data_IF_824796379308
#
_entry.id   IF_824796379308
#
_cell.length_a   1.000
_cell.length_b   1.000
_cell.length_c   1.000
_cell.angle_alpha   90.00
_cell.angle_beta   90.00
_cell.angle_gamma   90.00
#
_symmetry.space_group_name_H-M   'P 1'
#
loop_
_entity.id
_entity.type
_entity.pdbx_description
1 polymer ?
#
# COMPACT_ATOMS: atom_id res chain seq x y z
N UNK A 1 -12.77 -4.88 -37.85
CA UNK A 1 -12.21 -5.97 -37.14
C UNK A 1 -12.86 -6.05 -35.86
N UNK A 2 -13.22 -7.41 -35.39
CA UNK A 2 -13.80 -7.87 -34.07
C UNK A 2 -12.50 -7.05 -33.36
N UNK A 3 -12.82 -5.98 -31.99
CA UNK A 3 -12.41 -5.71 -30.83
C UNK A 3 -12.12 -6.65 -30.18
N UNK A 4 -11.07 -7.74 -29.60
CA UNK A 4 -11.26 -8.35 -28.91
C UNK A 4 -11.70 -8.07 -27.36
N UNK A 5 -12.43 -9.12 -26.90
CA UNK A 5 -13.55 -9.16 -25.59
C UNK A 5 -13.64 -9.41 -24.52
N UNK A 6 -12.69 -9.65 -23.42
CA UNK A 6 -13.12 -10.27 -22.20
C UNK A 6 -13.96 -9.82 -20.58
N UNK A 7 -14.47 -10.65 -20.58
CA UNK A 7 -15.62 -10.42 -19.77
C UNK A 7 -15.14 -10.29 -18.47
N UNK A 8 -13.73 -11.10 -17.87
CA UNK A 8 -13.07 -10.28 -16.48
C UNK A 8 -12.93 -9.03 -16.80
N UNK A 9 -11.79 -8.32 -18.16
CA UNK A 9 -11.48 -7.28 -17.63
C UNK A 9 -13.17 -6.29 -17.71
N UNK A 10 -14.19 -6.04 -18.26
CA UNK A 10 -14.82 -5.53 -17.90
C UNK A 10 -15.10 -5.69 -16.24
N UNK A 11 -15.54 -6.81 -15.82
CA UNK A 11 -15.46 -6.93 -14.64
C UNK A 11 -14.41 -6.28 -13.50
N UNK A 12 -13.19 -6.65 -13.73
CA UNK A 12 -12.40 -5.81 -13.40
C UNK A 12 -12.41 -3.94 -13.10
N UNK A 13 -12.94 -3.29 -14.44
CA UNK A 13 -13.60 -1.92 -14.80
C UNK A 13 -14.83 -1.84 -13.48
N UNK A 14 -15.30 -2.29 -13.44
CA UNK A 14 -16.97 -2.32 -12.55
C UNK A 14 -16.52 -2.30 -11.22
N UNK A 15 -15.50 -3.37 -11.01
CA UNK A 15 -14.99 -3.36 -9.55
C UNK A 15 -14.58 -2.63 -9.02
N UNK A 16 -13.57 -2.42 -9.87
CA UNK A 16 -13.08 -0.78 -9.75
C UNK A 16 -13.30 0.19 -9.32
N UNK A 17 -14.43 0.49 -10.26
CA UNK A 17 -15.60 1.82 -9.79
C UNK A 17 -16.39 1.19 -8.61
N UNK A 18 -16.33 0.57 -7.66
CA UNK A 18 -17.09 0.07 -6.90
C UNK A 18 -19.00 -0.11 -7.48
N UNK A 19 -18.72 -0.58 -8.45
CA UNK A 19 -20.38 -0.29 -9.16
C UNK A 19 -20.99 -1.72 -8.85
N UNK A 20 -22.22 -2.03 -8.82
CA UNK A 20 -23.16 -3.12 -9.18
C UNK A 20 -23.37 -3.59 -10.27
N UNK A 21 -23.48 -4.32 -10.70
CA UNK A 21 -24.51 -5.10 -12.00
C UNK A 21 -25.12 -4.27 -12.57
N UNK A 22 -26.00 -3.45 -11.71
CA UNK A 22 -27.55 -3.25 -11.66
C UNK A 22 -27.03 -1.59 -12.26
N UNK A 23 -26.24 -0.98 -11.36
CA UNK A 23 -25.83 0.19 -11.46
C UNK A 23 -24.97 0.44 -13.21
N UNK A 24 -24.06 -0.06 -13.83
CA UNK A 24 -23.74 -0.82 -15.19
C UNK A 24 -25.06 -1.02 -16.03
N UNK A 25 -25.32 -1.70 -15.83
CA UNK A 25 -26.27 -2.46 -16.97
C UNK A 25 -27.64 -1.06 -17.20
N UNK A 26 -27.73 -0.09 -16.01
CA UNK A 26 -28.37 0.89 -15.88
C UNK A 26 -28.13 1.96 -16.79
N UNK A 27 -26.95 2.44 -16.48
CA UNK A 27 -25.64 3.17 -17.66
C UNK A 27 -25.93 2.80 -19.17
N UNK A 28 -25.84 1.49 -19.63
CA UNK A 28 -25.75 1.25 -20.80
C UNK A 28 -26.65 0.53 -21.47
N UNK A 29 -28.11 0.91 -20.53
CA UNK A 29 -29.17 0.36 -20.92
C UNK A 29 -29.64 -1.33 -21.29
N UNK A 30 -28.73 -1.91 -20.63
CA UNK A 30 -29.17 -2.83 -20.53
C UNK A 30 -29.62 -3.93 -19.01
N UNK A 31 -29.82 -5.23 -18.83
CA UNK A 31 -30.26 -5.58 -17.93
C UNK A 31 -29.02 -6.45 -16.83
N UNK A 32 -29.13 -6.54 -15.68
CA UNK A 32 -27.83 -6.97 -14.49
C UNK A 32 -27.60 -8.62 -14.71
N UNK A 33 -28.58 -9.26 -15.90
CA UNK A 33 -28.10 -10.57 -16.11
C UNK A 33 -27.38 -10.85 -17.10
N UNK A 34 -27.66 -9.90 -17.86
CA UNK A 34 -27.02 -9.51 -19.41
C UNK A 34 -25.41 -8.90 -19.13
N UNK A 35 -25.36 -8.03 -18.23
CA UNK A 35 -23.74 -7.51 -17.79
C UNK A 35 -23.29 -8.97 -17.02
N UNK A 36 -23.75 -9.37 -16.30
CA UNK A 36 -23.28 -10.51 -15.73
C UNK A 36 -22.93 -11.57 -16.71
N UNK A 37 -23.13 -12.07 -17.69
CA UNK A 37 -23.62 -12.86 -19.11
C UNK A 37 -22.31 -12.46 -19.91
N UNK A 38 -22.24 -10.97 -19.84
CA UNK A 38 -20.89 -10.51 -20.66
C UNK A 38 -19.36 -10.63 -19.89
N UNK A 39 -19.69 -10.37 -18.27
CA UNK A 39 -18.16 -10.46 -17.33
C UNK A 39 -17.89 -12.15 -17.36
N UNK A 40 -18.74 -12.78 -17.28
CA UNK A 40 -18.43 -14.64 -17.35
C UNK A 40 -18.52 -15.22 -18.87
N UNK A 41 -18.31 -14.42 -20.09
CA UNK A 41 -18.03 -14.76 -21.25
C UNK A 41 -19.08 -15.74 -21.55
N UNK A 42 -20.65 -15.42 -20.89
CA UNK A 42 -21.47 -16.58 -21.70
C UNK A 42 -21.91 -15.64 -22.78
N UNK A 43 -21.92 -14.11 -23.37
CA UNK A 43 -22.26 -13.40 -24.57
C UNK A 43 -21.06 -12.47 -24.74
N UNK A 44 -21.02 -12.05 -26.19
CA UNK A 44 -20.38 -11.22 -26.75
C UNK A 44 -21.49 -9.67 -26.89
N UNK A 45 -20.76 -8.88 -26.55
CA UNK A 45 -21.30 -7.46 -26.54
C UNK A 45 -20.71 -6.70 -28.22
N UNK A 46 -21.66 -5.90 -28.62
CA UNK A 46 -21.87 -5.31 -30.07
C UNK A 46 -20.36 -4.52 -29.35
N UNK A 47 -19.97 -3.54 -30.91
CA UNK A 47 -18.95 -2.54 -31.15
C UNK A 47 -19.67 -1.56 -30.23
N UNK A 48 -20.75 -1.45 -30.64
CA UNK A 48 -21.08 0.00 -30.38
C UNK A 48 -21.51 -0.28 -28.49
N UNK A 49 -21.87 -1.57 -28.21
CA UNK A 49 -22.09 -1.65 -26.29
C UNK A 49 -20.98 -1.52 -25.96
N UNK A 50 -19.67 -2.02 -26.74
CA UNK A 50 -18.21 -2.08 -25.85
C UNK A 50 -18.06 0.06 -25.45
N UNK A 51 -18.17 0.60 -26.49
CA UNK A 51 -18.25 1.94 -26.50
C UNK A 51 -18.88 2.79 -25.16
N UNK A 52 -19.99 2.22 -25.05
CA UNK A 52 -21.02 2.39 -24.29
C UNK A 52 -20.38 2.12 -22.61
N UNK A 53 -19.78 1.05 -22.67
CA UNK A 53 -19.49 0.64 -21.50
C UNK A 53 -18.21 1.22 -21.25
N UNK A 54 -17.23 1.38 -21.91
CA UNK A 54 -16.01 1.87 -22.05
C UNK A 54 -16.18 3.79 -21.47
N UNK A 55 -17.42 4.14 -21.87
CA UNK A 55 -17.37 5.27 -21.47
C UNK A 55 -18.07 5.64 -19.78
N UNK A 56 -19.07 4.44 -19.74
CA UNK A 56 -19.76 4.43 -18.05
C UNK A 56 -18.80 3.94 -17.49
N UNK A 57 -17.59 3.74 -17.50
CA UNK A 57 -16.38 2.93 -16.92
C UNK A 57 -15.08 4.20 -16.35
N UNK A 58 -15.21 4.82 -17.23
CA UNK A 58 -13.76 5.80 -17.57
C UNK A 58 -12.64 4.91 -17.58
N UNK A 59 -12.82 3.94 -18.58
CA UNK A 59 -12.08 3.34 -19.83
C UNK A 59 -12.18 3.22 -21.08
N UNK A 60 -10.63 3.04 -21.61
CA UNK A 60 -10.87 3.08 -22.89
C UNK A 60 -11.33 1.59 -23.64
N UNK A 61 -11.65 1.39 -24.58
CA UNK A 61 -12.47 -0.13 -25.43
C UNK A 61 -11.42 -0.87 -25.36
N UNK A 62 -10.00 -0.72 -25.30
CA UNK A 62 -9.05 -1.71 -25.34
C UNK A 62 -8.53 -1.79 -23.75
N UNK A 63 -9.34 -1.39 -22.80
CA UNK A 63 -8.82 -2.02 -21.36
C UNK A 63 -9.99 -3.66 -21.43
N UNK A 64 -11.01 -3.52 -22.37
CA UNK A 64 -11.50 -4.80 -22.33
C UNK A 64 -11.05 -5.79 -22.90
N UNK A 65 -9.82 -5.53 -23.65
CA UNK A 65 -9.16 -7.08 -24.04
C UNK A 65 -8.32 -7.85 -22.62
N UNK A 66 -8.02 -9.16 -23.64
CA UNK A 66 -7.26 -10.28 -22.31
C UNK A 66 -6.00 -9.66 -21.76
N UNK A 67 -5.73 -9.60 -20.75
CA UNK A 67 -4.43 -9.27 -19.97
C UNK A 67 -3.72 -10.33 -19.45
N UNK A 68 -2.24 -10.10 -19.75
CA UNK A 68 -1.25 -11.17 -19.30
C UNK A 68 -1.10 -11.82 -17.76
N UNK A 69 -1.17 -10.64 -17.29
CA UNK A 69 -0.43 -10.68 -15.88
C UNK A 69 -2.13 -10.21 -14.81
N UNK A 70 -2.89 -11.06 -14.62
CA UNK A 70 -4.40 -10.56 -13.42
C UNK A 70 -3.19 -11.40 -12.54
N UNK A 71 -3.83 -10.16 -10.98
CA UNK A 71 -3.33 -10.45 -9.95
C UNK A 71 -4.44 -11.50 -9.36
N UNK A 72 -3.97 -12.61 -8.38
CA UNK A 72 -4.70 -13.33 -7.27
C UNK A 72 -4.78 -12.97 -5.85
N UNK A 73 -5.73 -13.34 -5.46
CA UNK A 73 -6.02 -13.05 -3.95
C UNK A 73 -4.99 -13.49 -2.93
N UNK A 74 -4.67 -14.43 -3.29
CA UNK A 74 -3.05 -14.70 -2.22
C UNK A 74 -2.21 -14.23 -2.64
N UNK A 75 -2.11 -13.33 -3.25
CA UNK A 75 -0.47 -12.40 -3.59
C UNK A 75 -1.16 -11.02 -2.69
N UNK A 76 -2.45 -10.53 -2.63
CA UNK A 76 -2.56 -9.95 -1.48
C UNK A 76 -2.96 -9.94 0.08
N UNK A 77 -1.67 -9.17 0.76
CA UNK A 77 -2.01 -9.54 2.10
C UNK A 77 -2.56 -8.13 2.69
N UNK A 78 -3.59 -8.43 3.27
CA UNK A 78 -4.50 -7.54 3.44
C UNK A 78 -4.48 -7.36 5.08
N UNK A 79 -4.37 -6.17 5.95
CA UNK A 79 -4.60 -6.26 7.24
C UNK A 79 -5.94 -5.88 7.48
N UNK A 80 -5.91 -6.73 9.00
CA UNK A 80 -7.15 -7.71 9.46
C UNK A 80 -8.61 -7.80 8.70
N UNK A 81 -8.18 -8.89 8.14
CA UNK A 81 -9.28 -9.67 7.07
C UNK A 81 -10.80 -9.35 7.80
N UNK A 82 -10.92 -9.87 9.14
CA UNK A 82 -12.09 -10.03 9.91
C UNK A 82 -13.23 -9.11 9.79
N UNK A 83 -12.87 -7.90 9.48
CA UNK A 83 -13.82 -6.45 9.49
C UNK A 83 -13.92 -6.20 8.05
N UNK A 84 -13.16 -6.76 6.91
CA UNK A 84 -13.33 -5.81 5.64
C UNK A 84 -14.46 -6.77 5.23
N UNK A 85 -15.28 -5.72 4.43
CA UNK A 85 -16.43 -6.65 3.50
C UNK A 85 -16.46 -7.58 1.90
N UNK A 86 -16.43 -8.21 1.41
CA UNK A 86 -15.91 -9.23 0.88
C UNK A 86 -16.19 -7.86 -0.84
N UNK A 87 -16.79 -7.35 -0.86
CA UNK A 87 -16.72 -6.20 -1.53
C UNK A 87 -15.51 -5.11 -1.42
N UNK A 88 -15.38 -4.55 -0.76
CA UNK A 88 -14.27 -3.83 -0.22
C UNK A 88 -13.04 -4.47 -0.52
N UNK A 89 -12.84 -5.96 -0.40
CA UNK A 89 -11.51 -6.59 -0.77
C UNK A 89 -11.67 -6.52 -2.38
N UNK A 90 -12.50 -7.23 -2.74
CA UNK A 90 -12.48 -6.80 -4.10
C UNK A 90 -12.15 -5.50 -5.04
N UNK A 91 -12.56 -4.45 -4.43
CA UNK A 91 -12.22 -3.07 -4.71
C UNK A 91 -10.96 -2.68 -4.76
N UNK A 92 -10.17 -3.39 -3.48
CA UNK A 92 -9.03 -3.03 -2.91
C UNK A 92 -7.68 -4.18 -4.45
N UNK A 93 -8.45 -5.44 -4.24
CA UNK A 93 -7.80 -5.97 -5.98
C UNK A 93 -7.85 -5.35 -6.88
N UNK A 94 -8.88 -4.64 -7.34
CA UNK A 94 -9.16 -4.56 -8.38
C UNK A 94 -8.00 -2.96 -8.75
N UNK A 95 -8.29 -2.17 -8.27
CA UNK A 95 -6.99 -1.16 -7.92
C UNK A 95 -5.41 -1.77 -8.09
N UNK A 96 -5.38 -2.98 -7.26
CA UNK A 96 -3.98 -3.70 -7.32
C UNK A 96 -3.94 -3.81 -8.38
N UNK A 97 -4.65 -4.53 -9.52
CA UNK A 97 -4.57 -4.81 -10.56
C UNK A 97 -3.51 -3.45 -11.96
N UNK A 98 -4.71 -2.49 -11.60
CA UNK A 98 -4.22 -1.43 -12.03
C UNK A 98 -3.21 -0.97 -11.81
N UNK A 99 -2.57 -0.76 -10.37
CA UNK A 99 -1.29 -0.26 -10.27
C UNK A 99 -0.13 -0.86 -10.82
N UNK A 100 -0.27 -2.52 -10.73
CA UNK A 100 0.43 -3.49 -11.37
C UNK A 100 0.61 -3.05 -12.40
N UNK A 101 -0.45 -2.61 -13.36
CA UNK A 101 -0.52 -2.06 -14.87
C UNK A 101 0.19 -0.84 -15.37
N UNK A 102 0.36 0.12 -13.94
CA UNK A 102 0.63 1.45 -14.09
C UNK A 102 2.32 1.02 -13.73
N UNK A 103 3.20 0.11 -12.67
CA UNK A 103 4.02 -0.22 -12.14
C UNK A 103 4.85 -0.63 -13.54
N UNK A 104 4.46 -1.49 -14.04
CA UNK A 104 4.84 -2.20 -15.02
C UNK A 104 4.75 -1.19 -16.37
N UNK A 105 4.34 -0.48 -16.48
CA UNK A 105 4.62 0.58 -17.28
C UNK A 105 5.81 1.44 -16.94
N UNK A 106 5.95 2.06 -15.70
CA UNK A 106 6.83 2.85 -15.35
C UNK A 106 8.00 1.96 -15.59
N UNK A 107 8.43 0.70 -15.57
CA UNK A 107 9.40 -0.21 -15.47
C UNK A 107 9.73 -0.31 -16.80
N UNK A 108 9.19 -0.20 -17.56
CA UNK A 108 9.38 -0.05 -19.08
C UNK A 108 10.13 1.01 -19.31
N UNK A 109 9.80 1.97 -18.79
CA UNK A 109 10.63 3.75 -19.19
C UNK A 109 11.57 3.87 -18.51
N UNK A 110 11.52 3.73 -17.65
CA UNK A 110 12.77 3.87 -16.00
C UNK A 110 12.93 2.66 -15.45
N UNK A 111 14.42 2.65 -15.18
CA UNK A 111 15.40 2.31 -14.12
C UNK A 111 14.68 2.18 -12.58
N UNK A 112 14.11 1.83 -12.21
CA UNK A 112 13.93 1.94 -10.91
C UNK A 112 14.48 0.88 -9.93
N UNK A 113 15.07 1.29 -8.53
CA UNK A 113 15.61 0.45 -7.28
C UNK A 113 15.63 -1.36 -7.72
N UNK A 114 16.62 -2.17 -7.19
CA UNK A 114 16.52 -3.46 -7.69
C UNK A 114 15.58 -3.98 -6.41
N UNK A 115 14.79 -4.87 -6.87
CA UNK A 115 13.79 -5.45 -5.64
C UNK A 115 15.14 -6.58 -4.51
N UNK A 116 15.01 -5.86 -3.46
CA UNK A 116 15.84 -6.68 -2.58
C UNK A 116 15.10 -6.95 -1.21
N UNK A 117 13.89 -7.74 -1.66
CA UNK A 117 12.89 -7.94 -0.46
C UNK A 117 13.35 -9.52 -0.73
N UNK A 118 14.13 -10.47 0.78
CA UNK A 118 14.20 -11.87 0.27
C UNK A 118 12.66 -12.31 1.26
N UNK A 119 12.58 -13.45 0.53
CA UNK A 119 11.34 -14.33 0.94
C UNK A 119 12.00 -15.19 1.91
N UNK A 120 11.70 -15.19 3.69
CA UNK A 120 12.22 -16.23 4.49
C UNK A 120 10.98 -17.29 5.09
N UNK A 121 10.57 -17.89 4.39
CA UNK A 121 9.40 -18.89 4.40
C UNK A 121 9.83 -19.99 6.13
N UNK A 122 9.02 -20.71 6.49
CA UNK A 122 8.98 -21.33 7.99
C UNK A 122 8.56 -20.52 8.81
N UNK A 123 8.16 -19.62 9.12
CA UNK A 123 8.40 -19.07 10.00
C UNK A 123 7.40 -19.83 11.39
N UNK A 124 8.05 -20.81 12.34
CA UNK A 124 7.27 -21.38 12.96
C UNK A 124 7.35 -21.37 14.99
N UNK A 125 8.35 -20.42 15.05
CA UNK A 125 8.65 -19.82 15.96
C UNK A 125 8.59 -18.40 16.38
N UNK A 126 8.51 -18.04 17.64
CA UNK A 126 8.93 -16.31 17.79
C UNK A 126 10.56 -15.96 17.80
N UNK A 127 11.14 -16.86 17.65
CA UNK A 127 12.84 -16.88 17.72
C UNK A 127 12.87 -16.60 15.89
N UNK A 128 12.44 -17.39 15.39
CA UNK A 128 12.53 -17.48 13.78
C UNK A 128 12.09 -16.25 13.48
N UNK A 129 11.20 -15.11 13.76
CA UNK A 129 10.55 -13.84 13.44
C UNK A 129 12.02 -12.61 13.77
N UNK A 130 12.46 -13.09 14.92
CA UNK A 130 13.08 -12.33 15.36
C UNK A 130 14.79 -12.31 14.38
N UNK A 131 14.82 -13.73 14.04
CA UNK A 131 15.50 -14.26 12.77
C UNK A 131 16.13 -13.44 11.83
N UNK A 132 15.18 -13.26 11.55
CA UNK A 132 14.20 -13.22 10.16
C UNK A 132 14.55 -11.25 10.02
N UNK A 133 13.84 -10.54 11.14
CA UNK A 133 14.20 -9.14 11.47
C UNK A 133 15.53 -8.96 11.25
N UNK A 134 16.67 -9.43 12.19
CA UNK A 134 17.75 -9.05 12.36
C UNK A 134 18.79 -9.44 11.36
N UNK A 135 18.04 -10.79 10.29
CA UNK A 135 18.46 -10.85 8.60
C UNK A 135 18.23 -9.42 8.06
N UNK A 136 17.14 -9.36 7.67
CA UNK A 136 16.84 -7.83 7.23
C UNK A 136 17.83 -6.95 7.47
N UNK A 137 17.79 -6.62 8.65
CA UNK A 137 18.85 -5.25 9.38
C UNK A 137 20.02 -5.83 8.33
N UNK A 138 20.58 -6.70 8.58
CA UNK A 138 22.29 -6.96 7.94
C UNK A 138 22.27 -6.80 6.71
N UNK A 139 20.97 -7.99 5.82
CA UNK A 139 21.11 -7.77 4.40
C UNK A 139 20.51 -6.34 4.05
N UNK A 140 19.94 -5.56 4.27
CA UNK A 140 20.19 -3.83 4.10
C UNK A 140 21.21 -2.95 4.97
N UNK A 141 22.30 -3.54 5.39
CA UNK A 141 23.06 -3.05 6.21
C UNK A 141 22.73 -1.19 7.14
N UNK A 142 21.09 -1.59 7.82
CA UNK A 142 21.04 -0.56 8.76
C UNK A 142 21.35 -0.42 10.29
N UNK A 143 22.40 -1.84 10.32
CA UNK A 143 23.08 -1.61 11.80
C UNK A 143 22.06 -2.15 12.84
N UNK A 144 21.94 -1.39 13.95
CA UNK A 144 21.66 -1.60 15.10
C UNK A 144 20.40 -0.57 15.71
N UNK A 145 20.78 0.82 14.93
CA UNK A 145 20.10 2.02 15.29
C UNK A 145 18.65 2.48 14.63
N UNK A 146 17.70 3.34 15.03
CA UNK A 146 16.72 3.77 14.63
C UNK A 146 16.72 3.48 13.30
N UNK A 147 16.22 2.99 12.26
CA UNK A 147 15.76 3.69 10.94
C UNK A 147 15.69 4.62 10.53
N UNK A 148 16.18 5.77 9.44
CA UNK A 148 15.65 6.83 9.46
C UNK A 148 14.93 7.35 8.65
N UNK A 149 14.09 6.51 7.94
CA UNK A 149 12.85 6.82 7.27
C UNK A 149 12.34 5.64 6.61
N UNK A 150 11.24 5.21 7.12
CA UNK A 150 10.69 3.80 6.27
C UNK A 150 10.03 3.71 4.99
N UNK A 151 9.51 4.32 4.64
CA UNK A 151 9.11 4.87 3.46
C UNK A 151 10.23 4.77 2.47
N UNK A 152 11.18 5.36 2.19
CA UNK A 152 12.57 5.19 1.75
C UNK A 152 13.38 4.35 1.70
N UNK A 153 12.98 3.93 2.52
CA UNK A 153 13.73 2.47 2.94
C UNK A 153 13.21 1.18 2.31
N UNK A 154 11.83 1.07 1.98
CA UNK A 154 11.24 0.16 1.60
C UNK A 154 11.17 0.60 -0.09
N UNK A 155 11.23 1.34 -0.58
CA UNK A 155 11.25 1.56 -1.54
C UNK A 155 12.73 1.95 -2.19
N UNK A 156 13.71 1.88 -1.48
CA UNK A 156 15.62 1.71 -2.35
C UNK A 156 15.14 0.17 -2.13
N UNK A 157 14.34 -0.75 -1.39
CA UNK A 157 14.66 -2.06 -1.15
C UNK A 157 13.57 -2.93 -2.80
N UNK A 158 13.13 -1.44 -3.61
CA UNK A 158 12.50 -1.59 -4.85
C UNK A 158 10.85 -2.02 -4.97
N UNK A 159 10.25 -1.62 -3.55
CA UNK A 159 8.80 -1.61 -3.27
C UNK A 159 7.87 -0.56 -3.78
N UNK A 160 6.79 -0.28 -4.47
CA UNK A 160 6.54 0.73 -4.51
C UNK A 160 5.78 1.47 -3.60
N UNK A 161 5.60 2.20 -2.23
CA UNK A 161 4.27 2.96 -1.54
C UNK A 161 3.82 3.37 -2.24
N UNK A 162 2.30 3.28 -2.26
CA UNK A 162 1.45 4.31 -2.42
C UNK A 162 0.33 4.25 -1.37
N UNK A 163 -0.53 5.55 -1.59
CA UNK A 163 -2.03 5.45 -1.37
C UNK A 163 -3.13 5.57 -2.44
N UNK A 164 -4.03 5.02 -1.99
CA UNK A 164 -5.54 4.83 -2.86
C UNK A 164 -6.17 5.92 -1.97
N UNK A 165 -7.14 6.97 -3.60
CA UNK A 165 -7.72 7.45 -3.05
C UNK A 165 -9.25 7.21 -2.90
N UNK A 166 -10.14 7.48 -1.63
CA UNK A 166 -11.24 6.84 -1.92
C UNK A 166 -11.72 5.50 -1.19
N UNK A 167 -10.72 4.78 -0.92
CA UNK A 167 -10.50 3.62 0.25
C UNK A 167 -11.38 3.63 1.64
N UNK A 168 -12.26 2.78 2.13
CA UNK A 168 -12.64 2.99 3.12
C UNK A 168 -11.46 3.17 3.85
N UNK A 169 -11.98 3.57 5.00
CA UNK A 169 -11.11 3.67 6.31
C UNK A 169 -11.23 1.58 7.13
N UNK A 170 -11.62 0.76 6.60
CA UNK A 170 -11.89 -0.27 6.35
C UNK A 170 -11.01 -1.08 5.95
N UNK A 171 -10.41 -0.94 4.91
CA UNK A 171 -8.50 -0.95 4.64
C UNK A 171 -7.49 -0.29 5.10
N UNK A 172 -6.51 -0.55 6.31
CA UNK A 172 -6.16 0.44 6.63
C UNK A 172 -4.41 0.46 6.09
N UNK A 173 -4.08 -0.37 5.51
CA UNK A 173 -2.82 -0.70 4.71
C UNK A 173 -3.40 -2.33 3.66
N UNK A 174 -2.36 -2.26 3.01
CA UNK A 174 -1.72 -3.59 2.29
C UNK A 174 -0.79 -3.80 1.68
N UNK A 175 -0.24 -4.66 1.54
CA UNK A 175 1.16 -5.33 0.25
C UNK A 175 0.60 -6.42 -0.33
N UNK A 176 1.25 -6.34 -1.50
CA UNK A 176 0.96 -7.32 -2.62
C UNK A 176 2.18 -7.71 -3.38
N UNK A 177 2.19 -9.31 -2.94
CA UNK A 177 3.71 -9.63 -3.33
C UNK A 177 3.93 -10.13 -4.86
N UNK A 178 4.15 -9.55 -5.56
CA UNK A 178 4.35 -9.77 -7.01
C UNK A 178 5.86 -8.89 -7.38
N UNK A 179 6.32 -9.58 -8.67
CA UNK A 179 7.82 -9.46 -9.02
C UNK A 179 8.17 -7.92 -8.56
N UNK A 180 7.66 -6.53 -8.81
CA UNK A 180 7.89 -5.36 -8.17
C UNK A 180 6.66 -5.03 -6.73
N UNK A 181 7.21 -5.94 -5.47
CA UNK A 181 6.02 -5.63 -4.68
C UNK A 181 5.72 -4.05 -4.58
N UNK A 182 4.48 -3.67 -4.28
CA UNK A 182 4.17 -2.32 -3.70
C UNK A 182 3.05 -2.06 -2.16
N UNK A 183 2.98 -1.41 -1.71
CA UNK A 183 2.43 -1.62 -0.49
C UNK A 183 1.63 -0.20 -0.92
N UNK A 184 0.03 -0.24 -0.31
CA UNK A 184 -0.80 0.52 -0.12
C UNK A 184 -1.32 0.76 0.81
N UNK A 185 -1.22 2.24 0.85
CA UNK A 185 -1.65 3.07 2.32
C UNK A 185 -2.89 3.71 2.31
N UNK A 186 -3.92 3.48 3.47
CA UNK A 186 -4.84 4.81 3.73
C UNK A 186 -4.32 5.77 4.17
N UNK A 187 -4.74 6.73 3.64
CA UNK A 187 -3.98 8.40 4.53
C UNK A 187 -4.84 8.93 5.55
N UNK A 188 -5.71 8.38 5.98
CA UNK A 188 -6.40 8.49 7.20
C UNK A 188 -5.97 8.21 8.64
N UNK A 189 -4.40 7.93 8.51
CA UNK A 189 -3.74 7.52 10.11
C UNK A 189 -2.89 9.11 10.41
N UNK A 190 -2.76 9.55 11.67
CA UNK A 190 -2.42 11.13 11.75
C UNK A 190 -0.79 10.88 12.16
N UNK A 191 -0.04 9.97 12.01
CA UNK A 191 1.15 9.64 12.87
C UNK A 191 2.06 8.87 12.26
N UNK A 192 3.04 9.41 11.71
CA UNK A 192 4.24 8.93 11.40
C UNK A 192 4.64 7.74 12.22
N UNK A 193 4.59 7.71 13.13
CA UNK A 193 5.22 6.08 14.22
C UNK A 193 4.71 5.07 13.87
N UNK A 194 2.94 5.37 13.77
CA UNK A 194 2.28 4.35 13.13
C UNK A 194 2.16 4.14 11.74
N UNK A 195 2.56 5.04 11.10
CA UNK A 195 3.02 4.82 9.74
C UNK A 195 4.42 4.17 9.47
N UNK A 196 5.15 4.21 10.15
CA UNK A 196 6.39 3.53 10.37
C UNK A 196 6.36 2.28 10.60
N UNK A 197 5.50 1.81 11.39
CA UNK A 197 4.99 0.41 12.52
C UNK A 197 4.56 -0.02 10.92
N UNK A 198 3.30 0.31 10.18
CA UNK A 198 2.81 -0.18 9.07
C UNK A 198 3.64 -0.40 8.01
N UNK A 199 4.35 0.39 7.21
CA UNK A 199 5.30 -0.24 6.58
C UNK A 199 6.08 -1.27 7.08
N UNK A 200 6.88 -1.90 8.09
CA UNK A 200 7.48 -2.56 8.50
C UNK A 200 6.88 -3.79 9.24
N UNK A 201 5.26 -3.51 9.09
CA UNK A 201 4.47 -4.76 9.25
C UNK A 201 4.43 -5.32 7.88
N UNK A 202 3.65 -4.22 6.57
CA UNK A 202 4.05 -4.57 5.15
C UNK A 202 5.25 -5.65 4.78
N UNK A 203 6.31 -4.78 4.78
CA UNK A 203 7.38 -5.61 4.65
C UNK A 203 7.89 -6.61 5.45
N UNK A 204 7.21 -7.13 6.52
CA UNK A 204 6.98 -8.20 7.46
C UNK A 204 5.96 -9.42 6.29
N UNK A 205 5.13 -9.15 5.99
CA UNK A 205 4.41 -9.66 5.09
C UNK A 205 4.93 -10.43 3.84
N UNK A 206 5.84 -9.20 3.03
CA UNK A 206 6.29 -9.52 1.82
C UNK A 206 7.83 -10.39 2.31
N UNK A 207 8.39 -10.40 3.18
CA UNK A 207 9.41 -11.65 3.66
C UNK A 207 8.95 -12.71 4.40
N UNK A 208 7.87 -12.85 5.19
CA UNK A 208 7.81 -13.73 5.53
C UNK A 208 6.52 -14.67 5.29
N UNK A 209 5.79 -14.23 4.28
CA UNK A 209 4.39 -14.73 3.74
C UNK A 209 3.91 -14.97 2.25
N UNK A 210 5.36 -14.84 1.77
CA UNK A 210 5.32 -14.84 0.23
C UNK A 210 4.32 -16.38 -0.19
N UNK A 211 3.47 -16.16 -1.03
CA UNK A 211 2.50 -17.36 -1.51
C UNK A 211 1.37 -17.83 -0.41
N UNK A 212 1.06 -17.26 0.82
CA UNK A 212 0.39 -17.78 1.92
C UNK A 212 -0.80 -16.71 2.00
N UNK A 213 -1.85 -17.32 2.01
CA UNK A 213 -2.81 -16.45 2.22
C UNK A 213 -3.11 -16.02 3.90
N UNK A 214 -2.87 -14.74 4.08
CA UNK A 214 -2.62 -14.04 5.25
C UNK A 214 -3.93 -13.01 5.72
N UNK A 215 -3.80 -12.93 7.05
CA UNK A 215 -4.99 -11.74 7.67
C UNK A 215 -5.83 -12.33 8.76
N UNK A 216 -5.15 -13.90 9.28
CA UNK A 216 -5.81 -14.45 9.93
C UNK A 216 -5.14 -14.12 11.17
N UNK A 217 -5.26 -14.53 12.48
CA UNK A 217 -4.62 -13.66 14.15
C UNK A 217 -3.14 -14.40 13.77
N UNK A 218 -3.06 -15.28 12.93
CA UNK A 218 -1.37 -16.14 13.17
C UNK A 218 -0.32 -15.14 12.47
N UNK A 219 -0.51 -14.90 11.37
CA UNK A 219 -0.06 -14.27 10.39
C UNK A 219 0.15 -12.68 10.91
N UNK A 220 -0.79 -12.24 10.94
CA UNK A 220 -1.44 -10.89 11.55
C UNK A 220 -0.34 -10.76 12.79
N UNK A 221 -0.44 -11.78 13.91
CA UNK A 221 0.74 -11.49 14.97
C UNK A 221 2.10 -12.12 14.33
N UNK A 222 2.34 -12.59 13.56
CA UNK A 222 3.52 -12.34 12.98
C UNK A 222 4.28 -11.10 12.62
N UNK A 223 3.40 -10.92 11.75
CA UNK A 223 3.53 -9.48 11.09
C UNK A 223 4.20 -8.59 11.60
N UNK A 224 2.86 -8.14 12.44
CA UNK A 224 3.09 -7.27 14.28
C UNK A 224 4.87 -7.19 14.59
N UNK A 225 5.12 -9.25 15.20
CA UNK A 225 6.38 -8.72 15.40
C UNK A 225 7.72 -8.79 15.10
N UNK A 226 7.49 -9.22 13.94
CA UNK A 226 8.30 -8.73 12.77
C UNK A 226 8.63 -7.18 12.97
N UNK A 227 7.63 -6.64 12.40
CA UNK A 227 8.09 -4.76 12.56
C UNK A 227 8.46 -4.35 14.26
N UNK A 228 8.23 -4.87 15.00
CA UNK A 228 8.35 -4.66 16.42
C UNK A 228 9.84 -4.95 16.82
N UNK A 229 10.46 -5.80 16.07
CA UNK A 229 11.62 -6.76 16.00
C UNK A 229 12.36 -6.21 15.24
N UNK A 230 12.31 -5.41 14.39
CA UNK A 230 13.15 -4.67 12.96
C UNK A 230 12.93 -3.44 13.56
N UNK A 231 12.20 -2.48 13.70
CA UNK A 231 12.21 -1.29 14.65
C UNK A 231 13.18 -1.63 15.52
N UNK A 232 12.82 -2.05 16.31
CA UNK A 232 13.29 -2.20 17.77
C UNK A 232 14.31 -3.32 18.24
N UNK A 233 15.16 -3.79 17.62
CA UNK A 233 16.31 -4.63 17.83
C UNK A 233 15.91 -5.14 19.33
N UNK A 234 15.70 -6.06 19.79
CA UNK A 234 16.28 -7.17 20.95
C UNK A 234 17.36 -6.47 21.80
N UNK A 235 19.11 -6.29 21.60
CA UNK A 235 19.89 -5.92 21.82
C UNK A 235 19.41 -4.52 22.38
N UNK A 236 19.27 -3.97 21.51
CA UNK A 236 19.40 -2.27 21.89
C UNK A 236 17.66 -1.80 22.81
N UNK A 237 16.69 -2.07 22.21
CA UNK A 237 15.87 -2.80 23.71
C UNK A 237 16.18 -3.41 25.04
N UNK A 238 17.19 -4.19 25.58
CA UNK A 238 18.14 -4.74 26.61
C UNK A 238 18.99 -3.25 27.05
N UNK A 239 19.72 -2.62 25.76
CA UNK A 239 20.77 -1.78 26.61
C UNK A 239 19.82 -0.43 26.99
N UNK A 240 18.95 0.08 26.32
CA UNK A 240 18.81 1.38 26.28
C UNK A 240 17.05 2.06 26.44
N UNK A 241 16.42 0.56 27.15
CA UNK A 241 15.06 0.96 27.59
C UNK A 241 14.92 1.56 28.84
N UNK A 242 13.74 2.71 29.00
CA UNK A 242 13.65 3.33 30.00
C UNK A 242 13.04 2.24 31.29
N UNK A 243 14.12 1.71 31.71
CA UNK A 243 13.19 0.40 32.80
C UNK A 243 12.32 0.93 34.37
N UNK A 244 11.38 0.17 34.57
CA UNK A 244 10.22 0.76 35.06
C UNK A 244 11.02 0.85 36.81
N UNK A 245 10.54 1.73 37.52
CA UNK A 245 10.77 2.18 38.92
C UNK A 245 9.56 1.07 39.73
N UNK A 246 9.75 -0.35 40.15
CA UNK A 246 8.76 -1.46 40.58
C UNK A 246 7.43 -1.45 39.75
N UNK A 247 6.37 -0.98 40.38
CA UNK A 247 5.97 -0.75 39.00
C UNK A 247 4.95 0.12 38.43
N UNK A 248 6.04 1.44 38.40
CA UNK A 248 5.45 2.39 37.53
C UNK A 248 6.80 2.33 36.32
N UNK A 249 5.88 2.73 35.57
CA UNK A 249 6.38 3.01 34.09
C UNK A 249 7.38 4.29 33.88
N UNK A 250 8.60 4.25 33.51
CA UNK A 250 9.22 5.53 33.10
C UNK A 250 8.81 6.44 32.25
N UNK A 251 7.60 7.32 32.08
CA UNK A 251 6.85 7.67 30.63
C UNK A 251 7.97 8.47 30.09
N UNK A 252 8.67 9.55 31.26
CA UNK A 252 9.52 10.51 30.36
C UNK A 252 10.71 9.61 29.74
N UNK A 253 11.13 8.82 29.92
CA UNK A 253 12.04 8.19 29.60
C UNK A 253 11.42 7.45 28.11
N UNK A 254 10.50 6.65 28.09
CA UNK A 254 9.31 6.22 26.74
C UNK A 254 9.15 7.24 25.72
N UNK A 255 9.27 8.58 26.55
CA UNK A 255 8.97 9.63 25.40
C UNK A 255 10.32 10.15 24.98
N UNK A 256 11.08 10.26 25.58
CA UNK A 256 12.61 10.45 25.23
C UNK A 256 12.78 9.14 24.02
N UNK A 257 12.39 7.78 24.24
CA UNK A 257 12.82 6.78 23.74
C UNK A 257 12.20 6.76 22.30
N UNK A 258 11.00 7.40 21.89
CA UNK A 258 9.88 7.47 21.33
C UNK A 258 10.96 8.36 20.27
N UNK A 259 11.10 9.39 20.62
CA UNK A 259 12.13 10.37 19.97
C UNK A 259 13.25 10.14 19.09
N UNK A 260 14.19 9.11 20.02
CA UNK A 260 14.90 8.58 19.26
C UNK A 260 14.56 7.53 17.70
N UNK A 261 13.16 6.66 18.35
CA UNK A 261 13.75 5.38 17.62
C UNK A 261 12.49 6.17 16.61
N UNK A 262 11.82 7.19 17.02
CA UNK A 262 10.77 7.67 16.41
C UNK A 262 9.59 6.23 15.76
N UNK A 263 9.02 5.51 16.47
CA UNK A 263 8.00 4.05 17.09
C UNK A 263 7.31 4.82 18.47
N UNK A 264 6.10 4.41 17.97
CA UNK A 264 5.05 5.05 18.81
C UNK A 264 5.15 4.31 20.25
N UNK A 265 4.90 5.17 21.35
CA UNK A 265 5.11 4.67 22.55
C UNK A 265 3.95 3.39 23.00
N UNK A 266 3.03 2.89 22.54
CA UNK A 266 1.93 1.63 22.21
C UNK A 266 3.17 0.35 21.56
N UNK A 267 3.33 0.86 21.07
CA UNK A 267 4.06 -0.18 19.85
C UNK A 267 6.16 -0.47 20.94
N UNK A 268 6.20 0.63 21.40
CA UNK A 268 7.40 0.37 22.98
C UNK A 268 7.17 -0.49 24.00
N UNK A 269 6.02 -0.19 24.53
CA UNK A 269 5.53 -1.13 25.27
C UNK A 269 5.36 -2.31 25.15
N UNK A 270 4.47 -2.35 24.02
CA UNK A 270 4.19 -3.89 22.81
C UNK A 270 6.05 -4.75 23.06
N UNK A 271 6.61 -4.05 22.22
CA UNK A 271 8.14 -4.59 22.50
C UNK A 271 8.79 -5.44 23.82
N UNK A 272 8.41 -4.23 24.63
CA UNK A 272 9.46 -4.56 25.65
C UNK A 272 8.38 -5.24 26.59
N UNK A 273 7.33 -5.73 26.55
CA UNK A 273 6.28 -7.16 26.94
C UNK A 273 6.99 -8.23 26.01
N UNK A 274 6.73 -8.28 25.02
CA UNK A 274 7.06 -9.11 23.83
C UNK A 274 9.00 -9.49 24.42
N UNK A 275 9.93 -8.90 24.81
CA UNK A 275 10.74 -9.26 25.28
C UNK A 275 11.28 -9.43 27.44
N UNK A 276 10.05 -9.43 27.61
CA UNK A 276 9.66 -9.96 29.21
C UNK A 276 10.54 -8.66 30.11
N UNK A 277 10.79 -7.30 29.14
CA UNK A 277 11.60 -6.01 30.10
C UNK A 277 10.55 -5.33 30.85
N UNK A 278 9.25 -5.86 30.82
CA UNK A 278 8.41 -5.41 31.85
C UNK A 278 7.32 -6.18 31.91
N UNK A 279 6.20 -6.43 32.77
CA UNK A 279 4.99 -7.78 32.55
C UNK A 279 4.00 -7.30 31.81
N UNK A 280 3.61 -7.78 32.18
CA UNK A 280 1.38 -8.18 31.54
C UNK A 280 1.04 -6.98 32.43
N UNK A 281 0.82 -6.62 33.43
CA UNK A 281 0.09 -5.92 34.48
C UNK A 281 0.74 -4.79 34.28
N UNK A 282 2.44 -4.51 34.30
CA UNK A 282 2.51 -2.90 33.59
C UNK A 282 2.49 -2.82 32.07
N UNK A 283 2.46 -3.99 31.15
CA UNK A 283 1.78 -3.48 30.12
C UNK A 283 0.30 -3.06 29.87
N UNK A 284 -0.53 -3.70 30.71
CA UNK A 284 -1.91 -3.42 30.68
C UNK A 284 -2.20 -2.20 31.11
N UNK A 285 -1.34 -2.10 32.53
CA UNK A 285 -1.35 -0.81 32.76
C UNK A 285 -1.15 0.57 31.85
N UNK A 286 0.02 0.70 31.28
CA UNK A 286 0.77 1.07 30.10
C UNK A 286 -0.44 1.66 28.92
N UNK A 287 -0.74 0.74 28.32
CA UNK A 287 -1.70 0.55 27.55
C UNK A 287 -3.55 1.23 28.13
N UNK A 288 -3.64 0.98 29.30
CA UNK A 288 -4.77 1.83 30.12
C UNK A 288 -4.26 3.57 29.85
N UNK A 289 -3.19 3.78 30.13
CA UNK A 289 -2.82 4.97 30.33
C UNK A 289 -2.89 5.70 29.24
N UNK A 290 -2.06 4.90 28.34
CA UNK A 290 -2.09 5.63 26.63
C UNK A 290 -3.20 5.95 26.50
N UNK A 291 -4.15 5.07 26.46
CA UNK A 291 -5.68 5.39 25.62
C UNK A 291 -6.31 6.58 26.58
N UNK A 292 -6.31 6.59 27.81
CA UNK A 292 -6.85 8.02 28.64
C UNK A 292 -6.19 9.35 28.76
N UNK A 293 -4.84 9.20 28.31
CA UNK A 293 -4.35 10.64 28.19
C UNK A 293 -4.03 10.85 26.57
N UNK A 294 -3.32 10.05 25.80
CA UNK A 294 -2.74 10.14 24.07
C UNK A 294 -3.93 9.85 23.41
N UNK A 295 -5.02 8.98 23.29
CA UNK A 295 -6.05 9.17 22.50
C UNK A 295 -5.27 8.16 21.25
N UNK A 296 -5.24 8.17 19.95
CA UNK A 296 -5.22 7.92 18.84
C UNK A 296 -3.85 8.53 18.24
N UNK A 297 -3.59 9.45 18.79
CA UNK A 297 -2.48 10.70 17.92
C UNK A 297 -2.04 10.70 19.07
N UNK A 298 -0.72 10.43 19.29
CA UNK A 298 0.21 10.87 20.56
C UNK A 298 0.74 12.35 20.53
N UNK A 299 0.65 12.95 21.86
CA UNK A 299 0.69 14.17 21.48
C UNK A 299 2.04 14.90 21.38
N UNK A 300 3.49 13.90 21.10
CA UNK A 300 4.93 14.25 20.20
C UNK A 300 4.98 13.46 19.28
N UNK A 301 3.98 13.02 18.69
CA UNK A 301 3.85 12.75 17.39
C UNK A 301 4.40 13.57 15.66
N UNK A 302 3.58 14.79 16.53
CA UNK A 302 4.62 16.36 16.10
C UNK A 302 6.12 16.24 15.51
N UNK A 303 7.00 15.38 16.69
CA UNK A 303 7.67 15.85 16.17
C UNK A 303 8.81 14.76 15.55
N UNK A 304 8.05 13.92 14.75
CA UNK A 304 8.54 12.97 13.72
C UNK A 304 8.18 13.32 12.38
N UNK A 305 8.93 13.52 11.36
CA UNK A 305 8.82 14.25 10.28
C UNK A 305 8.00 13.04 9.28
N UNK A 306 7.20 13.81 8.58
CA UNK A 306 6.39 12.90 7.66
C UNK A 306 7.66 12.62 6.50
N UNK A 307 7.05 10.77 6.28
CA UNK A 307 7.58 10.04 5.39
C UNK A 307 6.95 9.71 4.12
N UNK A 308 6.53 10.88 3.58
CA UNK A 308 5.78 10.61 2.12
C UNK A 308 6.44 9.98 0.69
N UNK A 309 5.63 8.74 0.31
CA UNK A 309 6.41 8.28 -0.59
C UNK A 309 6.57 8.85 -1.93
N UNK A 310 7.81 8.42 -2.64
CA UNK A 310 8.68 9.97 -3.60
C UNK A 310 8.77 8.97 -4.97
N UNK A 311 8.63 7.56 -5.11
CA UNK A 311 9.27 6.64 -6.03
C UNK A 311 8.40 7.01 -7.22
N UNK A 312 7.31 6.95 -7.03
CA UNK A 312 5.68 6.89 -7.93
C UNK A 312 6.00 8.35 -7.95
N UNK A 313 5.82 9.92 -7.23
CA UNK A 313 5.96 11.01 -7.48
C UNK A 313 6.86 11.54 -8.47
N UNK A 314 7.92 10.82 -8.26
CA UNK A 314 9.24 11.17 -8.86
C UNK A 314 9.56 10.72 -10.51
N UNK A 315 9.22 9.15 -10.57
CA UNK A 315 9.00 8.65 -12.13
C UNK A 315 7.92 9.78 -12.91
N UNK A 316 7.10 10.08 -12.46
CA UNK A 316 6.20 10.80 -13.07
C UNK A 316 6.86 12.14 -13.14
N UNK A 317 7.02 12.76 -12.26
CA UNK A 317 8.05 14.25 -12.95
C UNK A 317 9.16 14.20 -13.94
N UNK A 318 9.80 12.78 -13.27
CA UNK A 318 11.01 12.64 -14.15
C UNK A 318 10.61 12.20 -15.70
N UNK A 319 9.63 11.37 -15.72
CA UNK A 319 9.18 11.66 -17.00
C UNK A 319 8.01 12.83 -17.77
N UNK A 320 7.41 13.38 -17.40
CA UNK A 320 6.75 14.76 -17.51
C UNK A 320 7.72 15.65 -18.09
N UNK A 321 8.99 15.77 -17.07
CA UNK A 321 10.70 16.71 -17.79
C UNK A 321 10.97 16.18 -18.85
N UNK A 322 11.43 15.12 -19.24
CA UNK A 322 11.93 14.72 -20.07
C UNK A 322 11.56 13.75 -21.18
N UNK A 323 10.33 13.11 -21.06
CA UNK A 323 9.72 12.44 -22.32
C UNK A 323 8.80 13.31 -22.70
N UNK A 324 7.88 14.58 -21.67
CA UNK A 324 6.99 14.93 -21.65
C UNK A 324 5.77 14.61 -21.76
N UNK A 325 5.32 13.71 -20.62
CA UNK A 325 4.67 12.69 -20.12
C UNK A 325 3.05 13.49 -19.75
N UNK A 326 2.16 13.50 -20.32
CA UNK A 326 0.87 14.10 -19.80
C UNK A 326 0.11 13.30 -19.06
N UNK A 327 -0.85 13.48 -18.45
CA UNK A 327 -1.99 12.73 -18.01
C UNK A 327 -2.54 12.05 -19.21
N UNK A 328 -2.78 12.67 -20.12
CA UNK A 328 -3.55 11.64 -21.24
C UNK A 328 -3.08 10.69 -21.93
N UNK A 329 -1.25 11.45 -21.84
CA UNK A 329 -0.72 9.66 -22.71
C UNK A 329 -0.79 9.10 -21.75
N UNK A 330 -0.55 9.32 -20.08
CA UNK A 330 -0.29 7.64 -19.30
C UNK A 330 -2.10 7.03 -19.14
N UNK A 331 -2.82 7.66 -19.80
CA UNK A 331 -4.32 7.09 -19.05
C UNK A 331 -4.48 6.39 -20.54
N UNK A 332 -4.14 6.75 -21.82
CA UNK A 332 -3.98 5.95 -22.96
C UNK A 332 -3.04 4.85 -22.50
N UNK A 333 -1.89 4.79 -21.90
CA UNK A 333 -0.63 3.91 -21.86
C UNK A 333 -1.34 2.55 -21.21
N UNK A 334 -2.02 2.97 -20.18
CA UNK A 334 -3.11 2.03 -19.27
C UNK A 334 -4.52 1.40 -19.97
N UNK A 335 -4.75 1.96 -20.83
CA UNK A 335 -6.17 1.74 -21.85
C UNK A 335 -6.96 2.44 -20.95
N UNK A 336 -7.23 3.97 -20.19
CA UNK A 336 -7.92 4.18 -19.20
C UNK A 336 -8.04 5.61 -19.30
N UNK A 337 -9.36 6.43 -19.14
CA UNK A 337 -9.51 7.45 -19.30
C UNK A 337 -8.96 8.42 -17.79
N UNK A 338 -8.59 9.84 -18.39
CA UNK A 338 -7.57 10.94 -17.32
C UNK A 338 -8.83 10.80 -15.79
N UNK A 339 -10.43 10.15 -16.23
CA UNK A 339 -10.75 10.56 -15.01
C UNK A 339 -10.34 9.39 -13.77
N UNK A 340 -10.66 7.74 -14.84
CA UNK A 340 -10.52 6.69 -13.73
C UNK A 340 -8.53 6.80 -12.81
N UNK A 341 -7.59 7.60 -13.84
CA UNK A 341 -6.55 7.83 -13.40
C UNK A 341 -6.48 8.69 -11.85
N UNK A 342 -7.39 10.10 -12.23
CA UNK A 342 -8.02 10.41 -10.67
C UNK A 342 -8.45 9.86 -9.44
N UNK A 343 -9.33 8.96 -9.79
CA UNK A 343 -9.99 8.37 -8.91
C UNK A 343 -8.69 7.16 -8.04
N UNK A 344 -7.94 6.89 -8.93
CA UNK A 344 -6.83 5.69 -8.33
C UNK A 344 -6.05 6.47 -7.68
N UNK A 345 -5.14 7.78 -8.06
CA UNK A 345 -4.36 8.32 -7.75
C UNK A 345 -4.39 9.28 -6.83
N UNK A 346 -5.40 10.10 -7.47
CA UNK A 346 -5.62 11.43 -6.74
C UNK A 346 -4.67 12.48 -7.34
N UNK A 347 -5.04 13.66 -6.97
CA UNK A 347 -4.36 15.40 -7.58
C UNK A 347 -3.20 15.16 -7.29
N UNK A 348 -3.00 15.55 -5.80
CA UNK A 348 -1.31 15.51 -5.07
C UNK A 348 -0.20 14.31 -6.45
N UNK A 349 -0.56 13.25 -6.36
CA UNK A 349 0.39 12.28 -7.08
C UNK A 349 0.69 12.63 -8.84
N UNK A 350 -0.87 13.14 -9.20
CA UNK A 350 -0.87 12.95 -10.55
C UNK A 350 -0.43 14.80 -11.35
N UNK A 351 -0.08 15.42 -9.95
CA UNK A 351 0.12 17.18 -10.21
C UNK A 351 1.56 17.39 -11.13
N UNK A 352 2.92 16.09 -11.51
CA UNK A 352 3.50 16.36 -12.12
C UNK A 352 3.30 16.53 -13.75
N UNK A 353 2.44 15.91 -13.58
CA UNK A 353 1.94 15.92 -15.22
C UNK A 353 1.12 16.81 -16.16
N UNK A 354 0.60 17.37 -14.81
CA UNK A 354 -0.37 18.76 -15.39
C UNK A 354 0.32 19.70 -15.48
N UNK A 355 1.71 19.79 -15.12
CA UNK A 355 2.51 20.97 -15.37
C UNK A 355 3.03 21.26 -16.55
N UNK A 356 3.28 20.24 -17.61
CA UNK A 356 3.89 19.83 -18.79
C UNK A 356 2.28 20.54 -19.92
N UNK A 357 1.35 20.18 -19.61
CA UNK A 357 0.05 20.66 -20.35
C UNK A 357 0.46 22.39 -20.60
N UNK A 358 0.40 22.70 -19.27
CA UNK A 358 0.54 24.27 -19.37
C UNK A 358 2.06 25.03 -19.89
N UNK A 359 3.12 24.32 -20.59
CA UNK A 359 4.28 24.88 -21.43
C UNK A 359 3.93 25.05 -22.90
N UNK A 360 3.53 24.05 -23.32
CA UNK A 360 2.95 24.28 -24.61
C UNK A 360 2.12 25.55 -25.25
N UNK A 361 1.87 26.52 -24.61
CA UNK A 361 1.11 27.42 -25.33
C UNK A 361 1.22 29.12 -25.04
N UNK A 362 2.43 29.72 -25.41
CA UNK A 362 2.64 31.29 -25.40
C UNK A 362 3.76 31.68 -26.10
N UNK A 363 4.50 30.93 -27.25
CA UNK A 363 5.49 31.52 -27.72
C UNK A 363 4.88 31.33 -29.51
N UNK A 364 4.60 31.87 -30.39
CA UNK A 364 4.87 31.96 -31.80
C UNK A 364 6.34 31.97 -32.04
N UNK A 365 6.38 31.35 -33.15
CA UNK A 365 7.47 32.18 -33.81
C UNK A 365 7.33 32.61 -34.76
N UNK A 366 7.51 34.35 -34.69
CA UNK A 366 7.53 35.08 -35.88
C UNK A 366 8.36 34.93 -36.89
N UNK A 367 7.78 35.18 -38.31
CA UNK A 367 8.50 35.04 -39.25
C UNK A 367 9.29 35.94 -39.97
#
# INVERSE_FOLDING_TARGET
>A
MSLAFEGASLKLARVFSAMALEEVGALVGKTRQYVHKLETGQSAPTETLILSLAEALNVEPEFFQSRVNRLHEDQFHFRKLLSTTKTTKQVAIARGEVVHSLIGYLEKQLRLPSVNIPSIPDIHSHDCIERAAESCREEWDLGLGPVDNMTRLAENLGAVVLSFEGLTKEIDALSVAVERPFIVRNNSKESTSRYRFDIAHELGHLVMHEGVVTGDRITENQANRFASAFLLPRSMMMKFFPRPNGTRLDWKGIREFKGNWKVSKGAILYRARQLEIITDAQYKTGVITLKKHEGTREKDDYLIPEEPPEVLLKSLALLASKKGLCEEQLARALNVKPAFLRELLGPSTLAPLQSVAKRAGYLRIIK
#
